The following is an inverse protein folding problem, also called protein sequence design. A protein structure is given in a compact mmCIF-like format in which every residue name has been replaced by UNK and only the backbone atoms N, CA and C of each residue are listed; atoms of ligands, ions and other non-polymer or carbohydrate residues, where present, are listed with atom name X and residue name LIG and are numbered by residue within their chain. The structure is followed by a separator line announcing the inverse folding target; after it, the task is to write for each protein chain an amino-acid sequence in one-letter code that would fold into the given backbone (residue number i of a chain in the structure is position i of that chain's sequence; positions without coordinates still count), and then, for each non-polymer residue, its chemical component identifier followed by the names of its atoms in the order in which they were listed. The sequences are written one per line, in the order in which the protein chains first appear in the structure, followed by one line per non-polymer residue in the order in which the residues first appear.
data_IF_142822985915
#
_entry.id   IF_142822985915
#
_cell.length_a   1.000
_cell.length_b   1.000
_cell.length_c   1.000
_cell.angle_alpha   90.00
_cell.angle_beta   90.00
_cell.angle_gamma   90.00
#
_symmetry.space_group_name_H-M   'P 1'
#
loop_
_entity.id
_entity.type
_entity.pdbx_description
1 polymer ?
#
# COMPACT_ATOMS: atom_id res chain seq x y z
N UNK A 1 -3.39 0.34 18.33
CA UNK A 1 -3.01 1.05 17.26
C UNK A 1 -3.60 1.27 15.69
N UNK A 2 -4.76 0.60 15.60
CA UNK A 2 -5.08 0.04 13.89
C UNK A 2 -6.26 0.66 13.54
N UNK A 3 -7.22 0.70 14.53
CA UNK A 3 -8.32 1.28 14.03
C UNK A 3 -8.13 2.79 13.33
N UNK A 4 -7.89 3.99 14.60
CA UNK A 4 -7.63 5.28 14.16
C UNK A 4 -7.05 5.25 12.57
N UNK A 5 -5.97 4.47 12.61
CA UNK A 5 -5.25 5.10 11.56
C UNK A 5 -6.04 4.54 10.10
N UNK A 6 -6.43 3.41 10.08
CA UNK A 6 -7.30 3.09 8.86
C UNK A 6 -8.82 4.00 8.74
N UNK A 7 -9.12 4.72 9.62
CA UNK A 7 -10.07 5.51 9.62
C UNK A 7 -9.88 6.81 8.91
N UNK A 8 -8.29 7.29 9.11
CA UNK A 8 -7.64 8.48 9.06
C UNK A 8 -7.76 8.03 7.45
N UNK A 9 -6.61 7.07 7.12
CA UNK A 9 -6.81 6.73 5.84
C UNK A 9 -7.48 6.62 4.90
N UNK A 10 -8.82 5.93 5.03
CA UNK A 10 -10.08 5.89 4.38
C UNK A 10 -10.93 7.40 4.33
N UNK A 11 -10.86 8.18 5.00
CA UNK A 11 -11.53 9.73 5.13
C UNK A 11 -10.24 10.66 4.00
N UNK A 12 -8.97 10.54 4.02
CA UNK A 12 -7.95 11.12 3.42
C UNK A 12 -8.21 10.61 2.15
N UNK A 13 -8.34 9.24 1.41
CA UNK A 13 -8.98 8.51 0.63
C UNK A 13 -10.02 9.44 -0.19
N UNK A 14 -11.27 9.33 0.67
CA UNK A 14 -12.30 10.04 0.66
C UNK A 14 -11.96 10.99 -0.03
N UNK A 15 -11.72 12.15 1.10
CA UNK A 15 -11.26 13.61 0.43
C UNK A 15 -10.80 13.77 -1.13
N UNK A 16 -9.74 12.70 -1.43
CA UNK A 16 -8.88 12.92 -2.27
C UNK A 16 -9.97 12.47 -3.64
N UNK A 17 -10.62 11.42 -3.59
CA UNK A 17 -11.22 10.64 -4.43
C UNK A 17 -12.33 12.30 -5.15
N UNK A 18 -13.10 12.71 -4.05
CA UNK A 18 -14.26 14.09 -3.88
C UNK A 18 -13.30 15.09 -4.68
N UNK A 19 -12.04 15.51 -4.54
CA UNK A 19 -11.37 16.48 -5.03
C UNK A 19 -11.17 16.69 -6.27
N UNK A 20 -10.40 15.07 -7.23
CA UNK A 20 -10.20 14.47 -8.02
C UNK A 20 -12.08 14.74 -9.28
N UNK A 21 -13.08 14.19 -8.34
CA UNK A 21 -14.18 14.62 -9.40
C UNK A 21 -14.59 15.63 -9.59
N UNK A 22 -14.45 16.96 -8.12
CA UNK A 22 -14.81 18.26 -8.88
C UNK A 22 -13.68 19.02 -10.02
N UNK A 23 -11.68 18.26 -9.91
CA UNK A 23 -11.63 18.79 -11.25
C UNK A 23 -12.10 18.13 -12.40
N UNK A 24 -12.95 17.20 -12.24
CA UNK A 24 -13.26 16.32 -13.67
C UNK A 24 -14.59 17.25 -14.37
N UNK A 25 -15.21 17.66 -12.81
CA UNK A 25 -16.30 18.63 -13.62
C UNK A 25 -16.22 19.98 -13.73
N UNK A 26 -15.17 20.66 -13.37
CA UNK A 26 -14.38 21.51 -13.80
C UNK A 26 -14.30 21.80 -15.27
N UNK A 27 -13.50 20.05 -15.97
CA UNK A 27 -12.93 20.19 -17.18
C UNK A 27 -14.27 20.13 -18.01
N UNK A 28 -15.11 18.84 -17.46
CA UNK A 28 -16.46 18.95 -18.34
C UNK A 28 -17.20 20.49 -18.61
N UNK A 29 -17.46 20.84 -17.84
CA UNK A 29 -18.18 22.08 -17.75
C UNK A 29 -17.12 23.63 -18.34
N UNK A 30 -15.91 23.23 -18.52
CA UNK A 30 -15.04 24.12 -19.68
C UNK A 30 -15.32 23.86 -20.99
N UNK A 31 -15.63 22.43 -20.88
CA UNK A 31 -15.70 21.79 -22.74
C UNK A 31 -16.97 22.10 -23.03
N UNK A 32 -18.11 22.37 -22.13
CA UNK A 32 -19.58 22.33 -22.61
C UNK A 32 -20.05 23.45 -22.81
N UNK A 33 -18.84 24.99 -22.71
CA UNK A 33 -19.10 26.22 -22.37
C UNK A 33 -18.55 26.36 -23.65
N UNK A 34 -17.44 25.72 -24.25
CA UNK A 34 -16.43 25.83 -25.18
C UNK A 34 -17.31 25.75 -26.71
N UNK A 35 -17.86 24.71 -26.23
CA UNK A 35 -18.79 24.41 -27.18
C UNK A 35 -20.35 24.29 -27.56
N UNK A 36 -20.47 25.44 -26.68
CA UNK A 36 -22.21 26.62 -26.68
C UNK A 36 -21.97 28.08 -27.33
N UNK A 37 -21.02 28.95 -26.67
CA UNK A 37 -19.86 29.51 -26.83
C UNK A 37 -18.75 30.13 -27.27
N UNK A 38 -18.90 31.13 -28.40
CA UNK A 38 -17.21 30.99 -28.59
C UNK A 38 -16.02 31.37 -27.92
N UNK A 39 -15.53 30.61 -27.34
CA UNK A 39 -14.45 31.57 -26.71
C UNK A 39 -13.17 31.72 -26.99
N UNK A 40 -11.98 32.59 -26.32
CA UNK A 40 -10.82 32.81 -26.78
C UNK A 40 -10.31 31.58 -26.24
N UNK A 41 -9.74 31.28 -27.88
CA UNK A 41 -8.89 30.27 -28.07
C UNK A 41 -7.69 29.92 -27.09
N UNK A 42 -7.22 30.74 -26.98
CA UNK A 42 -5.62 31.16 -26.07
C UNK A 42 -6.16 30.63 -24.39
N UNK A 43 -7.40 31.36 -23.85
CA UNK A 43 -7.40 31.16 -22.48
C UNK A 43 -7.88 29.72 -22.54
N UNK A 44 -8.60 29.33 -23.47
CA UNK A 44 -9.41 28.28 -23.15
C UNK A 44 -8.72 27.26 -23.24
N UNK A 45 -7.29 27.39 -24.20
CA UNK A 45 -6.71 26.23 -24.09
C UNK A 45 -5.39 26.10 -22.64
N UNK A 46 -4.93 27.27 -22.11
CA UNK A 46 -4.27 27.65 -21.14
C UNK A 46 -5.28 27.12 -19.79
N UNK A 47 -6.18 27.26 -19.94
CA UNK A 47 -7.22 26.59 -18.44
C UNK A 47 -7.71 25.15 -18.50
N UNK A 48 -7.97 24.67 -19.94
CA UNK A 48 -7.99 23.40 -20.21
C UNK A 48 -6.80 22.59 -19.89
N UNK A 49 -5.38 22.95 -20.44
CA UNK A 49 -4.10 21.93 -20.48
C UNK A 49 -3.54 22.08 -18.16
N UNK A 50 -4.11 23.11 -18.00
CA UNK A 50 -3.92 23.20 -16.35
C UNK A 50 -4.49 22.22 -15.60
N UNK A 51 -6.39 22.44 -16.20
CA UNK A 51 -7.06 21.70 -15.12
C UNK A 51 -6.44 19.92 -15.67
N UNK A 52 -6.47 19.53 -16.64
CA UNK A 52 -6.22 18.50 -17.60
C UNK A 52 -4.65 17.66 -16.71
N UNK A 53 -3.78 18.80 -16.94
CA UNK A 53 -1.89 18.14 -15.37
C UNK A 53 -1.91 17.90 -14.52
N UNK A 54 -2.97 19.09 -13.50
CA UNK A 54 -3.30 18.64 -12.25
C UNK A 54 -4.91 17.33 -12.11
N UNK A 55 -5.39 17.44 -13.00
CA UNK A 55 -6.54 15.85 -12.92
C UNK A 55 -5.44 14.57 -12.98
N UNK A 56 -4.49 14.67 -13.74
CA UNK A 56 -3.61 13.52 -14.28
C UNK A 56 -2.53 13.23 -13.33
N UNK A 57 -2.14 14.31 -12.90
CA UNK A 57 -1.20 14.23 -11.18
C UNK A 57 -2.47 13.60 -10.14
N UNK A 58 -3.24 14.14 -10.06
CA UNK A 58 -3.84 13.36 -8.46
C UNK A 58 -4.49 12.45 -8.92
N UNK A 59 -4.92 11.85 -10.14
CA UNK A 59 -4.70 10.73 -10.49
C UNK A 59 -3.64 9.32 -10.19
N UNK A 60 -2.45 10.02 -10.70
CA UNK A 60 -1.52 9.12 -10.39
C UNK A 60 -1.32 8.80 -8.55
N UNK A 61 -1.37 10.32 -7.71
CA UNK A 61 -1.39 10.08 -6.50
C UNK A 61 -2.21 9.16 -5.36
N UNK A 62 -3.35 9.26 -6.31
CA UNK A 62 -4.72 8.53 -5.47
C UNK A 62 -4.03 6.91 -6.30
N UNK A 63 -3.45 6.64 -7.21
CA UNK A 63 -3.56 4.95 -7.80
C UNK A 63 -2.24 4.41 -6.73
N UNK A 64 -1.64 5.51 -6.53
CA UNK A 64 -0.31 4.72 -5.58
C UNK A 64 -0.59 4.67 -4.37
N UNK A 65 -1.20 5.40 -3.78
CA UNK A 65 -1.69 5.71 -2.33
C UNK A 65 -2.87 4.39 -2.32
N UNK A 66 -3.41 3.78 -3.36
CA UNK A 66 -4.07 3.14 -2.88
C UNK A 66 -3.61 1.62 -3.11
N UNK A 67 -3.27 1.76 -4.32
CA UNK A 67 -2.11 0.50 -4.43
C UNK A 67 -1.37 -0.15 -3.08
N UNK A 68 -0.46 0.90 -2.50
CA UNK A 68 0.73 1.09 -1.71
C UNK A 68 -0.71 0.72 -0.17
N UNK A 69 -1.88 1.18 0.02
CA UNK A 69 -2.94 0.52 0.79
C UNK A 69 -3.36 -0.75 0.94
N UNK A 70 -3.70 -1.47 -0.13
CA UNK A 70 -4.04 -2.87 -0.97
C UNK A 70 -2.80 -4.04 -0.90
N UNK A 71 -1.29 -3.45 -0.69
CA UNK A 71 -0.40 -4.19 -0.64
C UNK A 71 -0.45 -4.50 0.91
N UNK A 72 -0.32 -3.30 1.79
CA UNK A 72 -0.31 -3.48 3.08
C UNK A 72 -1.16 -4.04 4.06
N UNK A 73 -2.58 -3.89 3.17
CA UNK A 73 -4.07 -5.40 3.63
C UNK A 73 -3.61 -6.42 3.46
N UNK A 74 -3.16 -6.89 2.39
CA UNK A 74 -2.99 -8.13 1.50
C UNK A 74 -1.74 -9.30 2.60
N UNK A 75 -0.37 -8.12 2.98
CA UNK A 75 0.84 -8.23 3.71
C UNK A 75 -0.29 -9.21 5.06
N UNK A 76 -0.98 -8.07 5.60
CA UNK A 76 -1.60 -8.47 6.91
C UNK A 76 -2.90 -9.25 6.96
N UNK A 77 -3.45 -9.83 5.91
CA UNK A 77 -4.21 -10.96 5.78
C UNK A 77 -3.40 -11.72 5.55
N UNK A 78 -2.69 -12.06 4.91
CA UNK A 78 -1.74 -13.26 5.12
C UNK A 78 -0.49 -13.47 5.86
N UNK A 79 -0.33 -12.46 7.10
CA UNK A 79 0.01 -12.60 8.12
C UNK A 79 -0.91 -13.25 9.22
N UNK A 80 -1.89 -12.52 9.44
CA UNK A 80 -3.27 -12.89 10.28
C UNK A 80 -3.60 -14.70 10.22
N UNK A 81 -3.62 -14.85 8.68
CA UNK A 81 -4.05 -16.07 8.42
C UNK A 81 -2.76 -16.84 8.82
N UNK A 82 -1.70 -16.84 8.70
CA UNK A 82 -0.27 -17.43 9.08
C UNK A 82 -0.50 -17.87 10.77
N UNK A 83 -0.33 -16.53 11.00
CA UNK A 83 -0.67 -16.78 12.72
C UNK A 83 -1.59 -17.34 13.07
N UNK A 84 -3.20 -17.65 12.56
CA UNK A 84 -4.15 -18.56 13.06
C UNK A 84 -3.75 -20.10 12.72
N UNK A 85 -3.19 -20.40 11.38
CA UNK A 85 -2.89 -21.62 11.21
C UNK A 85 -1.32 -22.25 12.16
N UNK A 86 -0.99 -21.20 12.84
CA UNK A 86 0.37 -21.34 14.03
C UNK A 86 -0.47 -21.36 15.19
N UNK A 87 -1.73 -20.86 15.15
CA UNK A 87 -2.19 -21.11 16.80
C UNK A 87 -3.10 -22.54 17.22
N UNK A 88 -3.76 -22.34 15.96
CA UNK A 88 -4.23 -24.12 15.83
C UNK A 88 -3.47 -25.02 15.35
N UNK A 89 -2.33 -25.10 15.30
CA UNK A 89 -1.86 -26.60 15.54
C UNK A 89 -1.64 -26.73 17.03
N UNK A 90 -2.21 -28.09 17.36
CA UNK A 90 -2.29 -28.76 18.51
C UNK A 90 -0.65 -28.99 19.49
N UNK A 91 0.31 -29.65 18.18
CA UNK A 91 1.57 -30.23 18.68
C UNK A 91 2.99 -29.08 18.42
N UNK A 92 4.20 -29.32 18.71
CA UNK A 92 5.59 -28.61 18.83
C UNK A 92 5.49 -28.82 16.99
N UNK A 93 6.06 -27.86 16.59
CA UNK A 93 6.70 -28.48 14.96
C UNK A 93 7.83 -29.35 15.17
N UNK A 94 7.72 -30.53 15.09
CA UNK A 94 8.75 -31.58 14.90
C UNK A 94 9.06 -31.81 14.04
N UNK A 95 8.75 -31.38 12.79
CA UNK A 95 9.32 -31.57 11.39
C UNK A 95 9.84 -30.32 10.46
N UNK A 96 10.71 -30.32 10.05
CA UNK A 96 11.28 -29.27 9.62
C UNK A 96 10.31 -28.74 8.36
N UNK A 97 9.82 -27.06 8.22
CA UNK A 97 9.60 -27.11 7.44
C UNK A 97 9.92 -25.72 6.96
N UNK A 98 10.66 -25.88 5.42
CA UNK A 98 11.21 -24.95 4.93
C UNK A 98 10.55 -23.13 4.95
N UNK A 99 9.39 -23.13 4.56
CA UNK A 99 8.52 -21.94 4.50
C UNK A 99 9.05 -21.38 5.42
N UNK A 100 8.38 -22.19 6.86
CA UNK A 100 8.74 -21.46 8.03
C UNK A 100 10.01 -20.88 8.91
N UNK A 101 11.01 -21.78 8.24
CA UNK A 101 12.39 -21.23 7.95
C UNK A 101 12.94 -20.09 7.51
N UNK A 102 12.00 -19.95 6.38
CA UNK A 102 12.93 -19.00 5.43
C UNK A 102 11.70 -17.30 6.04
N UNK A 103 10.32 -17.31 6.49
CA UNK A 103 9.65 -16.36 7.15
C UNK A 103 10.58 -15.97 8.72
N UNK A 104 11.11 -17.11 9.09
CA UNK A 104 11.76 -17.06 11.06
C UNK A 104 13.13 -16.75 10.82
N UNK A 105 13.52 -17.22 10.07
CA UNK A 105 15.41 -16.96 10.16
C UNK A 105 16.03 -16.05 9.50
N UNK A 106 16.52 -15.38 10.40
CA UNK A 106 17.52 -14.67 9.40
C UNK A 106 18.91 -14.87 8.85
N UNK A 107 19.83 -15.42 9.73
CA UNK A 107 21.16 -15.89 9.35
C UNK A 107 21.14 -17.41 10.23
N UNK A 108 21.83 -18.07 9.91
CA UNK A 108 22.54 -19.19 10.83
C UNK A 108 24.15 -19.09 10.64
N UNK A 109 24.83 -18.76 12.12
CA UNK A 109 26.32 -18.82 12.11
C UNK A 109 26.49 -20.05 12.71
N UNK A 110 28.25 -20.18 11.92
CA UNK A 110 28.91 -21.60 12.40
C UNK A 110 30.35 -20.95 13.15
N UNK A 111 30.38 -20.85 14.17
CA UNK A 111 32.09 -20.86 14.03
C UNK A 111 32.83 -21.84 14.21
N UNK A 112 33.93 -21.58 13.71
CA UNK A 112 35.12 -22.56 13.67
C UNK A 112 35.23 -23.63 14.74
N UNK A 113 34.90 -23.20 16.32
CA UNK A 113 34.62 -24.33 17.64
C UNK A 113 33.10 -25.44 17.30
N UNK A 114 32.21 -25.09 16.27
CA UNK A 114 31.26 -25.69 16.02
C UNK A 114 30.51 -25.03 16.97
N UNK A 115 30.37 -23.71 17.29
CA UNK A 115 29.05 -23.22 17.88
C UNK A 115 28.36 -22.74 16.91
N UNK A 116 27.01 -23.31 17.12
CA UNK A 116 26.13 -22.52 15.89
C UNK A 116 25.16 -21.57 16.85
N UNK A 117 25.17 -20.67 16.14
CA UNK A 117 23.89 -19.99 16.55
C UNK A 117 23.08 -19.16 15.21
N UNK A 118 21.53 -19.37 16.14
CA UNK A 118 20.29 -18.55 14.88
C UNK A 118 19.88 -17.44 15.31
N UNK A 119 19.95 -16.65 14.35
CA UNK A 119 19.31 -14.93 14.60
C UNK A 119 17.94 -15.22 13.81
N UNK A 120 17.00 -14.99 14.25
CA UNK A 120 15.46 -14.79 14.00
C UNK A 120 15.41 -13.13 13.53
N UNK A 121 14.37 -13.59 12.36
CA UNK A 121 14.09 -11.81 11.83
C UNK A 121 13.53 -11.07 12.64
N UNK A 122 13.15 -11.58 14.05
CA UNK A 122 12.87 -10.20 15.01
C UNK A 122 13.86 -10.50 15.97
N UNK A 123 14.75 -10.63 16.01
CA UNK A 123 16.17 -9.96 16.76
C UNK A 123 16.45 -11.26 17.67
N UNK A 124 16.31 -11.89 17.90
CA UNK A 124 16.20 -12.85 19.01
C UNK A 124 17.11 -14.10 18.51
N UNK A 125 18.60 -13.68 19.16
CA UNK A 125 19.45 -15.28 18.89
C UNK A 125 19.45 -16.06 20.28
N UNK A 126 19.57 -17.44 19.38
CA UNK A 126 19.68 -18.62 20.42
C UNK A 126 20.92 -19.27 19.97
N UNK A 127 21.71 -19.40 20.74
CA UNK A 127 22.85 -20.81 20.74
C UNK A 127 22.24 -21.77 20.69
N UNK A 128 22.96 -23.29 20.17
CA UNK A 128 22.13 -24.43 19.51
C UNK A 128 23.44 -25.52 20.10
#
# INVERSE_FOLDING_TARGET
MCLLKQIITHKVLSTFIVYIQTIRQDIEDLVDRNAREAQNQELYQEQYDILVTVYQEKQKELHEATSALKEQKSRSISLDGFIQQFKDQDDLITDFNQELWQTSVERLDIEEDKKISLTFKNGVRIDL
#
